data_IF_769511935443
#
_entry.id   IF_769511935443
#
_cell.length_a   1.000
_cell.length_b   1.000
_cell.length_c   1.000
_cell.angle_alpha   90.00
_cell.angle_beta   90.00
_cell.angle_gamma   90.00
#
_symmetry.space_group_name_H-M   'P 1'
#
loop_
_entity.id
_entity.type
_entity.pdbx_description
1 polymer ?
#
# COMPACT_ATOMS: atom_id res chain seq x y z
N UNK A 1 -4.64 -0.19 27.30
CA UNK A 1 -4.94 0.17 25.69
C UNK A 1 -4.56 -1.09 24.88
N UNK A 2 -4.84 -1.23 24.08
CA UNK A 2 -5.10 -2.23 23.06
C UNK A 2 -3.56 -2.91 22.73
N UNK A 3 -2.87 -3.83 22.85
CA UNK A 3 -1.05 -4.07 22.43
C UNK A 3 -1.52 -3.96 21.07
N UNK A 4 -0.56 -2.83 20.47
CA UNK A 4 -0.43 -2.86 18.46
C UNK A 4 0.09 -4.37 18.07
N UNK A 5 -0.74 -4.85 16.99
CA UNK A 5 -0.99 -5.91 16.46
C UNK A 5 0.61 -6.05 15.91
N UNK A 6 1.40 -7.18 16.11
CA UNK A 6 2.72 -7.38 15.50
C UNK A 6 2.88 -7.08 14.24
N UNK A 7 3.68 -6.12 13.81
CA UNK A 7 4.09 -5.49 12.73
C UNK A 7 2.65 -4.25 12.09
N UNK A 8 1.76 -3.69 12.87
CA UNK A 8 0.90 -2.83 13.15
C UNK A 8 1.58 -1.86 12.82
N UNK A 9 0.98 -0.40 12.77
CA UNK A 9 1.21 0.51 13.22
C UNK A 9 -0.37 1.35 13.62
N UNK A 10 -0.78 2.32 14.69
CA UNK A 10 -1.97 2.44 15.41
C UNK A 10 -2.19 3.73 14.66
N UNK A 11 -3.57 4.10 14.04
CA UNK A 11 -3.67 5.01 13.00
C UNK A 11 -4.55 5.68 14.13
N UNK A 12 -4.24 7.13 14.70
CA UNK A 12 -5.43 7.61 15.97
C UNK A 12 -6.69 7.90 15.14
N UNK A 13 -7.83 7.75 15.89
CA UNK A 13 -9.23 8.58 15.57
C UNK A 13 -9.05 9.75 15.33
N UNK A 14 -9.75 10.32 14.33
CA UNK A 14 -9.74 11.89 14.39
C UNK A 14 -9.88 12.55 12.76
N UNK A 15 -10.19 13.59 12.38
CA UNK A 15 -10.72 14.71 11.27
C UNK A 15 -9.13 14.53 10.48
N UNK A 16 -9.19 14.34 9.14
CA UNK A 16 -8.10 14.68 8.21
C UNK A 16 -8.60 15.00 6.98
N UNK A 17 -7.70 16.07 6.49
CA UNK A 17 -8.27 17.19 4.82
C UNK A 17 -7.46 15.51 3.90
N UNK A 18 -8.40 14.97 3.04
CA UNK A 18 -8.62 13.97 2.20
C UNK A 18 -8.69 14.61 0.59
N UNK A 19 -7.51 14.17 -0.14
CA UNK A 19 -7.65 14.66 -1.52
C UNK A 19 -6.32 15.86 -1.28
N UNK A 20 -6.55 15.97 -2.49
CA UNK A 20 -5.09 17.68 -2.82
C UNK A 20 -5.92 18.73 -3.59
N UNK A 21 -5.58 20.04 -3.41
CA UNK A 21 -6.05 20.76 -4.27
C UNK A 21 -5.00 20.89 -5.92
N UNK A 22 -5.45 21.04 -6.99
CA UNK A 22 -4.65 20.67 -8.17
C UNK A 22 -4.11 22.45 -8.40
N UNK A 23 -3.47 23.01 -8.13
CA UNK A 23 -2.33 24.28 -7.99
C UNK A 23 -1.87 23.92 -9.81
N UNK A 24 -2.47 24.40 -10.83
CA UNK A 24 -2.20 23.91 -12.22
C UNK A 24 -0.55 24.38 -12.38
N UNK A 25 -0.10 24.93 -11.50
CA UNK A 25 1.52 25.67 -11.36
C UNK A 25 2.54 24.82 -10.78
N UNK A 26 2.12 23.51 -10.04
CA UNK A 26 2.81 22.78 -9.10
C UNK A 26 2.54 21.59 -10.32
N UNK A 27 2.10 20.81 -10.74
CA UNK A 27 2.00 19.99 -11.54
C UNK A 27 2.08 18.41 -10.36
N UNK A 28 1.53 18.53 -9.44
CA UNK A 28 0.98 17.62 -8.47
C UNK A 28 -0.50 17.49 -8.25
N UNK A 29 -0.97 16.04 -8.38
CA UNK A 29 -2.45 15.19 -8.67
C UNK A 29 -2.95 15.28 -9.75
N UNK A 30 -3.95 14.64 -9.73
CA UNK A 30 -4.80 14.10 -11.36
C UNK A 30 -6.30 14.60 -10.64
N UNK A 31 -7.21 14.95 -11.74
CA UNK A 31 -8.53 15.54 -11.20
C UNK A 31 -9.56 15.00 -10.60
N UNK A 32 -9.05 13.38 -10.32
CA UNK A 32 -10.18 12.83 -9.67
C UNK A 32 -9.61 12.57 -7.59
N UNK A 33 -8.78 14.02 -7.94
CA UNK A 33 -8.28 13.96 -6.41
C UNK A 33 -8.57 14.95 -5.78
N UNK A 34 -9.52 16.14 -6.33
CA UNK A 34 -10.43 17.31 -6.04
C UNK A 34 -12.29 16.50 -5.59
N UNK A 35 -12.63 17.19 -4.94
CA UNK A 35 -12.57 18.34 -3.74
C UNK A 35 -11.74 17.45 -2.61
N UNK A 36 -10.91 19.02 -2.24
CA UNK A 36 -10.43 18.85 -0.63
C UNK A 36 -11.44 18.52 0.25
N UNK A 37 -11.98 17.25 1.38
CA UNK A 37 -13.12 17.30 1.85
C UNK A 37 -12.43 17.02 3.81
N UNK A 38 -13.16 17.30 4.76
CA UNK A 38 -12.77 16.96 5.66
C UNK A 38 -13.23 15.59 5.75
N UNK A 39 -12.54 14.14 6.53
CA UNK A 39 -12.80 13.25 6.85
C UNK A 39 -12.67 12.94 8.07
N UNK A 40 -13.96 12.32 9.26
CA UNK A 40 -13.43 11.75 10.41
C UNK A 40 -13.21 10.25 10.02
N UNK A 41 -12.15 9.63 10.56
CA UNK A 41 -11.58 7.86 10.99
C UNK A 41 -11.24 7.63 12.25
N UNK A 42 -12.88 6.67 12.59
CA UNK A 42 -12.41 6.08 13.51
C UNK A 42 -11.15 4.74 13.42
N UNK A 43 -10.24 5.03 14.78
CA UNK A 43 -8.61 4.10 15.36
C UNK A 43 -8.95 3.41 14.64
N UNK A 44 -7.75 2.74 13.60
CA UNK A 44 -7.77 1.63 13.35
C UNK A 44 -6.22 1.10 12.79
N UNK A 45 -5.64 0.13 12.52
CA UNK A 45 -4.33 -0.38 12.39
C UNK A 45 -4.24 -0.39 11.21
N UNK A 46 -3.08 -0.53 10.48
CA UNK A 46 -2.61 -0.71 9.35
C UNK A 46 -1.17 -1.41 9.31
N UNK A 47 -0.87 -2.44 8.45
CA UNK A 47 0.74 -2.79 8.25
C UNK A 47 1.77 -2.07 8.11
N UNK A 48 2.76 -1.80 8.94
CA UNK A 48 3.99 -1.47 8.77
C UNK A 48 4.89 -1.52 7.65
N UNK A 49 4.33 -2.44 6.90
CA UNK A 49 5.37 -3.00 5.37
C UNK A 49 4.42 -3.29 4.67
N UNK A 50 4.53 -3.17 3.28
CA UNK A 50 3.96 -3.92 2.27
C UNK A 50 3.79 -5.58 2.94
N UNK A 51 2.91 -6.23 2.46
CA UNK A 51 3.09 -8.04 2.63
C UNK A 51 4.22 -8.19 1.78
N UNK A 52 4.96 -9.37 2.49
CA UNK A 52 5.98 -9.81 1.48
C UNK A 52 5.84 -10.95 0.87
N UNK A 53 6.98 -11.40 -0.22
CA UNK A 53 6.59 -12.37 -0.82
C UNK A 53 6.56 -13.78 -0.07
N UNK A 54 7.70 -13.85 1.09
CA UNK A 54 7.34 -14.67 2.28
C UNK A 54 5.83 -15.13 2.53
N UNK A 55 5.05 -14.19 2.97
CA UNK A 55 4.03 -13.96 3.43
C UNK A 55 3.09 -14.54 2.88
N UNK A 56 3.14 -13.94 1.40
CA UNK A 56 2.21 -14.00 0.65
C UNK A 56 2.12 -15.63 0.06
N UNK A 57 3.63 -15.75 -0.33
CA UNK A 57 3.64 -17.90 -0.45
C UNK A 57 3.17 -18.35 0.42
N UNK A 58 3.17 -17.93 1.55
CA UNK A 58 2.81 -19.22 2.78
C UNK A 58 1.24 -19.30 2.59
N UNK A 59 0.37 -18.05 2.44
CA UNK A 59 -1.07 -17.89 1.74
C UNK A 59 -1.46 -18.66 0.83
N UNK A 60 -0.63 -18.71 -0.45
CA UNK A 60 -0.83 -19.98 -1.26
C UNK A 60 -0.74 -21.13 -1.33
N UNK A 61 -0.10 -20.98 -0.44
CA UNK A 61 0.46 -22.63 -0.20
C UNK A 61 -0.76 -23.57 0.67
N UNK A 62 -1.64 -22.61 1.24
CA UNK A 62 -2.76 -22.50 1.67
C UNK A 62 -3.77 -22.70 1.15
N UNK A 63 -3.98 -22.44 0.36
CA UNK A 63 -4.68 -22.03 -0.76
C UNK A 63 -4.11 -22.55 -1.95
N UNK A 64 -3.82 -23.86 -2.14
CA UNK A 64 -3.29 -24.07 -3.55
C UNK A 64 -4.43 -23.87 -4.81
N UNK A 65 -5.76 -24.58 -4.30
CA UNK A 65 -6.93 -24.62 -5.42
C UNK A 65 -7.36 -23.67 -6.01
N UNK A 66 -7.23 -22.27 -5.40
CA UNK A 66 -7.35 -20.91 -5.70
C UNK A 66 -6.34 -19.83 -6.09
N UNK A 67 -5.17 -20.43 -6.33
CA UNK A 67 -3.83 -19.66 -6.60
C UNK A 67 -4.11 -18.65 -7.54
N UNK A 68 -4.34 -19.21 -8.54
CA UNK A 68 -4.74 -18.78 -10.46
C UNK A 68 -5.37 -17.70 -9.80
N UNK A 69 -6.25 -17.47 -8.96
CA UNK A 69 -7.46 -16.63 -8.93
C UNK A 69 -6.47 -15.14 -7.82
N UNK A 70 -5.52 -15.43 -6.98
CA UNK A 70 -5.32 -14.73 -6.45
C UNK A 70 -4.03 -14.22 -6.86
N UNK A 71 -2.88 -14.69 -7.32
CA UNK A 71 -1.79 -13.99 -7.63
C UNK A 71 -1.67 -14.24 -9.56
N UNK A 72 -0.64 -13.72 -10.13
CA UNK A 72 -0.54 -14.03 -11.74
C UNK A 72 1.05 -14.28 -11.48
N UNK A 73 1.44 -15.27 -11.47
CA UNK A 73 2.68 -15.98 -11.84
C UNK A 73 3.25 -15.63 -13.44
N UNK A 74 4.60 -14.94 -13.05
CA UNK A 74 5.34 -14.56 -14.35
C UNK A 74 6.90 -14.20 -14.06
N UNK A 75 7.31 -14.42 -14.98
CA UNK A 75 9.23 -13.67 -15.38
C UNK A 75 9.31 -12.42 -14.13
N UNK A 76 8.32 -11.35 -14.00
CA UNK A 76 8.19 -10.13 -13.38
C UNK A 76 7.32 -10.72 -11.99
N UNK A 77 6.96 -11.68 -11.74
CA UNK A 77 6.51 -11.62 -10.04
C UNK A 77 7.93 -11.99 -8.99
N UNK A 78 7.77 -11.40 -8.12
CA UNK A 78 8.82 -12.08 -6.87
C UNK A 78 8.52 -13.79 -6.29
N UNK A 79 7.37 -13.95 -6.62
CA UNK A 79 7.07 -15.44 -6.23
C UNK A 79 6.98 -16.19 -7.76
N UNK A 80 7.58 -17.46 -7.39
CA UNK A 80 7.71 -18.53 -8.45
C UNK A 80 6.57 -19.78 -7.66
N UNK A 81 5.94 -21.01 -8.62
CA UNK A 81 5.42 -21.69 -8.45
C UNK A 81 6.54 -22.87 -9.23
N UNK A 82 7.04 -23.72 -7.99
CA UNK A 82 7.85 -24.87 -8.61
C UNK A 82 7.81 -26.06 -8.01
N UNK A 83 7.20 -27.26 -8.87
CA UNK A 83 7.14 -28.29 -7.66
C UNK A 83 5.93 -27.98 -7.21
N UNK A 84 5.18 -27.64 -7.34
CA UNK A 84 3.77 -27.66 -6.95
C UNK A 84 3.72 -27.27 -5.65
N UNK A 85 4.98 -25.94 -5.44
CA UNK A 85 5.34 -24.96 -4.15
C UNK A 85 5.18 -23.21 -4.41
N UNK A 86 4.25 -22.61 -4.12
CA UNK A 86 5.02 -20.97 -4.15
C UNK A 86 5.73 -20.67 -2.95
N UNK A 87 6.91 -20.07 -3.78
CA UNK A 87 8.08 -19.81 -2.84
C UNK A 87 8.20 -18.28 -3.38
N UNK A 88 9.07 -17.44 -2.80
CA UNK A 88 10.25 -16.39 -3.12
C UNK A 88 10.82 -16.57 -4.25
N UNK A 89 11.20 -16.14 -4.75
CA UNK A 89 12.50 -16.33 -6.16
C UNK A 89 13.81 -15.97 -4.93
N UNK A 90 15.07 -16.76 -5.09
CA UNK A 90 15.80 -16.37 -3.97
C UNK A 90 16.65 -14.96 -4.14
N UNK A 91 16.33 -14.75 -3.05
CA UNK A 91 16.74 -13.17 -2.27
C UNK A 91 15.27 -12.37 -2.78
N UNK A 92 14.23 -12.15 -2.98
CA UNK A 92 13.47 -11.65 -2.77
C UNK A 92 12.23 -11.70 -1.95
N UNK A 93 12.87 -12.66 -0.49
CA UNK A 93 11.66 -13.14 0.72
C UNK A 93 11.31 -12.49 1.31
N UNK A 94 11.86 -11.12 1.20
CA UNK A 94 11.56 -9.34 1.98
C UNK A 94 10.91 -8.37 1.31
N UNK A 95 11.11 -8.48 -0.50
CA UNK A 95 10.13 -7.98 -1.16
C UNK A 95 8.67 -7.66 -0.91
N UNK A 96 8.10 -6.81 -1.79
CA UNK A 96 6.66 -7.28 -1.96
C UNK A 96 6.55 -7.98 -2.67
N UNK A 97 5.20 -8.68 -2.49
CA UNK A 97 4.35 -9.51 -3.13
C UNK A 97 3.99 -8.79 -4.29
N UNK A 98 4.13 -8.81 -5.58
CA UNK A 98 3.62 -8.52 -6.68
C UNK A 98 2.45 -9.16 -7.61
N UNK A 99 2.34 -8.40 -8.15
CA UNK A 99 1.53 -9.30 -9.24
C UNK A 99 -0.20 -10.16 -8.78
N UNK A 100 -0.26 -9.55 -7.60
CA UNK A 100 -1.54 -9.53 -6.88
C UNK A 100 -2.58 -9.34 -7.47
N UNK A 101 -4.05 -10.34 -7.15
CA UNK A 101 -4.99 -9.57 -7.13
C UNK A 101 -6.09 -8.89 -6.24
N UNK A 102 -7.06 -7.86 -6.44
CA UNK A 102 -7.35 -7.46 -5.31
C UNK A 102 -8.26 -8.68 -4.85
N UNK A 103 -8.67 -9.99 -5.61
CA UNK A 103 -9.05 -11.04 -4.67
C UNK A 103 -7.97 -11.16 -3.80
N UNK A 104 -6.72 -11.98 -4.22
CA UNK A 104 -5.63 -12.41 -3.56
C UNK A 104 -5.45 -11.14 -2.38
N UNK A 105 -5.35 -10.32 -2.53
CA UNK A 105 -5.19 -9.40 -1.73
C UNK A 105 -6.35 -9.59 -0.29
N UNK A 106 -7.79 -9.18 -0.65
CA UNK A 106 -8.84 -9.47 0.05
C UNK A 106 -8.45 -10.69 0.79
N UNK A 107 -8.83 -11.92 0.06
CA UNK A 107 -8.39 -13.23 0.60
C UNK A 107 -7.32 -13.40 1.31
N UNK A 108 -6.34 -12.78 1.16
CA UNK A 108 -5.17 -12.94 2.65
C UNK A 108 -5.14 -12.27 3.61
N UNK A 109 -6.02 -11.06 3.39
CA UNK A 109 -6.01 -9.98 4.62
C UNK A 109 -6.90 -11.01 5.57
N UNK A 110 -8.35 -11.60 5.03
CA UNK A 110 -9.31 -12.40 6.00
C UNK A 110 -8.39 -13.76 6.24
N UNK A 111 -7.75 -13.75 5.58
CA UNK A 111 -7.12 -15.22 5.94
C UNK A 111 -5.65 -15.06 7.15
N UNK A 112 -5.36 -13.87 7.73
CA UNK A 112 -4.45 -13.35 8.98
C UNK A 112 -5.40 -13.02 9.81
N UNK A 113 -7.21 -12.58 9.61
CA UNK A 113 -8.19 -12.21 10.47
C UNK A 113 -7.74 -10.54 10.24
N UNK A 114 -7.55 -10.14 8.96
CA UNK A 114 -7.46 -8.78 9.05
C UNK A 114 -8.30 -8.42 7.72
N UNK A 115 -8.69 -7.20 7.43
CA UNK A 115 -8.96 -6.25 6.19
C UNK A 115 -8.29 -5.71 5.68
N UNK A 116 -8.46 -5.32 4.26
CA UNK A 116 -7.73 -4.42 3.09
C UNK A 116 -8.52 -2.46 3.97
N UNK A 117 -7.50 -1.66 3.90
CA UNK A 117 -7.82 -0.65 4.35
C UNK A 117 -8.59 0.17 3.37
N UNK A 118 -9.48 1.24 3.49
CA UNK A 118 -10.39 2.31 2.52
C UNK A 118 -9.22 2.66 2.43
N UNK A 119 -9.93 3.48 1.55
CA UNK A 119 -8.99 4.89 0.34
C UNK A 119 -8.19 5.76 1.53
N UNK A 120 -9.72 5.96 2.03
CA UNK A 120 -9.39 7.16 3.30
C UNK A 120 -8.42 7.07 4.43
N UNK A 121 -8.49 5.79 5.08
CA UNK A 121 -7.72 4.81 5.59
C UNK A 121 -6.42 5.15 5.22
N UNK A 122 -6.37 4.83 4.18
CA UNK A 122 -4.41 4.84 3.18
C UNK A 122 -4.08 5.91 3.24
N UNK A 123 -4.76 6.57 2.85
CA UNK A 123 -4.38 8.41 2.83
C UNK A 123 -3.77 8.96 3.85
N UNK A 124 -4.98 9.00 5.01
CA UNK A 124 -4.49 9.15 6.27
C UNK A 124 -3.51 8.52 6.69
N UNK A 125 -2.84 7.14 6.53
CA UNK A 125 -2.05 6.57 6.97
C UNK A 125 -0.58 7.27 6.27
N UNK A 126 -1.06 7.52 4.82
CA UNK A 126 0.26 8.20 4.21
C UNK A 126 0.76 9.98 4.65
N UNK A 127 -0.54 9.99 4.75
CA UNK A 127 0.05 11.96 4.92
C UNK A 127 -0.13 12.27 6.03
N UNK A 128 -1.01 11.73 7.07
CA UNK A 128 -0.58 12.55 8.29
C UNK A 128 -2.26 13.37 8.40
N UNK A 129 -1.91 14.60 9.22
CA UNK A 129 -3.14 15.51 9.34
C UNK A 129 -2.72 16.80 9.02
N UNK A 130 -1.39 16.95 8.47
CA UNK A 130 -0.70 17.92 8.53
C UNK A 130 -0.90 18.75 7.03
N UNK A 131 -1.24 17.93 5.82
CA UNK A 131 -1.19 18.80 4.13
C UNK A 131 -0.26 17.94 3.93
N UNK A 132 1.20 17.73 4.12
CA UNK A 132 1.63 17.63 3.16
C UNK A 132 2.04 16.85 2.23
N UNK A 133 3.04 16.55 1.25
CA UNK A 133 2.57 16.40 -0.06
C UNK A 133 3.33 14.74 -0.18
N UNK A 134 4.41 14.71 0.62
CA UNK A 134 5.15 13.13 0.32
C UNK A 134 4.85 12.67 1.64
N UNK A 135 4.85 11.38 2.00
CA UNK A 135 4.46 10.69 3.45
C UNK A 135 5.63 11.53 4.34
N UNK A 136 7.08 11.63 3.51
CA UNK A 136 8.00 12.42 4.28
C UNK A 136 8.16 13.40 4.56
N UNK A 137 7.31 14.18 4.11
CA UNK A 137 6.84 15.84 4.13
C UNK A 137 7.04 16.51 2.44
N UNK A 138 7.34 17.27 2.30
CA UNK A 138 7.84 18.42 1.15
C UNK A 138 8.53 18.18 0.32
N UNK A 139 9.43 17.75 0.77
CA UNK A 139 10.70 17.43 -0.50
C UNK A 139 10.46 16.83 -1.21
N UNK A 140 11.06 17.20 -2.54
CA UNK A 140 11.01 16.32 -3.87
C UNK A 140 11.58 15.31 -3.27
N UNK A 141 10.83 14.28 -4.36
CA UNK A 141 11.32 12.86 -4.26
C UNK A 141 12.42 12.66 -4.64
N UNK A 142 13.33 12.08 -3.71
CA UNK A 142 14.77 11.06 -4.09
C UNK A 142 14.64 9.82 -3.48
N UNK A 143 15.54 9.37 -4.40
CA UNK A 143 15.89 7.56 -4.20
C UNK A 143 16.16 7.12 -2.96
N UNK A 144 16.36 7.88 -1.75
CA UNK A 144 16.38 7.78 -0.92
C UNK A 144 15.41 7.37 -0.04
N UNK A 145 14.26 8.48 -0.47
CA UNK A 145 13.12 8.38 0.77
C UNK A 145 12.04 7.18 -0.29
N UNK A 146 11.81 7.05 -1.57
CA UNK A 146 11.45 6.28 -2.73
C UNK A 146 11.53 5.57 -3.60
N UNK A 147 11.34 4.50 -3.83
CA UNK A 147 11.65 3.82 -5.40
C UNK A 147 10.67 4.14 -6.37
N UNK A 148 10.65 5.26 -7.05
CA UNK A 148 9.96 5.69 -8.28
C UNK A 148 10.55 6.09 -9.39
N UNK A 149 10.63 6.18 -10.90
CA UNK A 149 10.62 6.07 -11.94
C UNK A 149 11.81 4.97 -12.36
N UNK A 150 11.59 3.83 -11.99
CA UNK A 150 12.35 2.73 -12.45
C UNK A 150 11.46 1.65 -12.84
N UNK A 151 12.04 1.57 -14.17
CA UNK A 151 11.25 0.44 -15.14
C UNK A 151 12.13 -0.79 -14.74
N UNK A 152 11.30 -2.31 -14.62
CA UNK A 152 11.46 -3.25 -14.50
C UNK A 152 11.95 -3.91 -15.94
N UNK A 153 11.94 -3.55 -17.10
CA UNK A 153 12.56 -3.44 -18.06
C UNK A 153 14.09 -3.16 -18.19
N UNK A 154 14.74 -2.27 -17.07
CA UNK A 154 15.93 -1.90 -17.13
C UNK A 154 16.37 -2.07 -16.06
N UNK A 155 15.75 -2.34 -15.03
CA UNK A 155 16.38 -2.44 -13.78
C UNK A 155 15.89 -4.20 -12.90
N UNK A 156 14.79 -5.00 -13.63
CA UNK A 156 14.47 -5.84 -13.09
C UNK A 156 14.21 -6.46 -12.13
N UNK A 157 14.17 -6.76 -10.50
CA UNK A 157 13.54 -6.74 -8.98
C UNK A 157 14.18 -5.54 -8.62
N UNK A 158 15.30 -5.30 -9.22
CA UNK A 158 16.16 -4.12 -8.45
C UNK A 158 15.24 -2.82 -8.66
N UNK A 159 14.05 -2.70 -9.03
CA UNK A 159 13.01 -2.01 -9.46
C UNK A 159 12.53 -1.64 -8.21
N UNK A 160 12.55 -2.68 -7.85
CA UNK A 160 11.75 -2.57 -6.20
C UNK A 160 12.71 -2.97 -5.01
N UNK A 161 12.23 -2.43 -3.51
CA UNK A 161 13.59 -2.43 -2.29
C UNK A 161 12.77 -3.66 -1.62
N UNK A 162 13.21 -4.10 -0.45
CA UNK A 162 12.75 -5.23 0.76
C UNK A 162 11.93 -3.58 1.36
N UNK A 163 10.84 -4.45 1.87
CA UNK A 163 9.49 -3.57 2.69
C UNK A 163 10.17 -2.87 3.80
N UNK A 164 10.92 -3.23 4.19
CA UNK A 164 11.74 -2.59 5.69
C UNK A 164 12.89 -1.60 5.10
N UNK A 165 12.99 -1.07 4.09
CA UNK A 165 14.49 -0.85 3.20
C UNK A 165 13.72 1.04 3.19
N UNK A 166 14.86 2.04 3.06
CA UNK A 166 14.19 3.30 2.41
C UNK A 166 14.07 3.94 3.75
N UNK A 167 13.86 4.09 5.33
CA UNK A 167 13.99 4.05 6.18
C UNK A 167 12.80 6.22 6.38
N UNK A 168 14.05 6.70 5.73
CA UNK A 168 13.81 8.27 5.15
C UNK A 168 12.44 8.20 4.89
N UNK A 169 11.96 7.47 4.02
CA UNK A 169 10.62 7.91 3.59
C UNK A 169 9.30 7.47 4.01
N UNK A 170 9.45 7.40 5.27
CA UNK A 170 8.39 6.89 6.20
C UNK A 170 7.42 7.65 6.48
N UNK A 171 5.98 7.27 6.21
CA UNK A 171 4.70 8.30 6.67
C UNK A 171 4.64 9.09 8.28
N UNK A 172 4.14 9.70 8.64
CA UNK A 172 4.35 10.61 9.92
C UNK A 172 3.76 9.26 11.01
N UNK A 173 3.28 8.62 11.15
CA UNK A 173 2.82 7.35 11.73
C UNK A 173 3.95 6.21 11.65
N UNK A 174 5.03 6.25 10.73
CA UNK A 174 5.65 5.60 10.60
C UNK A 174 5.87 4.01 9.80
N UNK A 175 4.47 4.37 8.60
CA UNK A 175 4.64 3.04 7.77
C UNK A 175 5.04 3.32 6.35
N UNK A 176 6.02 2.33 6.01
CA UNK A 176 7.33 2.14 4.79
C UNK A 176 6.20 2.59 3.81
N UNK A 177 6.74 2.66 2.37
CA UNK A 177 6.38 2.48 1.34
C UNK A 177 4.83 3.24 0.72
N UNK A 178 4.23 4.10 1.55
CA UNK A 178 3.10 4.34 1.00
C UNK A 178 3.40 5.21 0.07
N UNK A 179 4.84 6.04 -0.52
CA UNK A 179 4.75 6.14 -1.95
C UNK A 179 5.81 5.39 -2.53
N UNK A 180 5.60 4.97 -4.02
CA UNK A 180 6.41 3.90 -5.03
C UNK A 180 6.51 2.62 -4.21
N UNK A 181 7.33 2.01 -4.94
CA UNK A 181 7.67 0.41 -5.02
C UNK A 181 6.68 -0.82 -5.29
N UNK A 182 5.57 -0.72 -4.90
CA UNK A 182 4.44 -1.12 -5.88
C UNK A 182 3.20 -0.95 -5.50
N UNK A 183 2.18 -0.78 -6.30
CA UNK A 183 0.61 -0.18 -6.17
C UNK A 183 -0.07 -0.90 -4.71
N UNK A 184 -0.79 -0.93 -4.30
CA UNK A 184 -1.22 -0.96 -3.02
C UNK A 184 -3.12 -1.12 -2.93
N UNK A 185 -3.39 -2.35 -2.73
CA UNK A 185 -5.17 -2.43 -2.82
C UNK A 185 -5.70 -1.75 -1.82
N UNK A 186 -7.29 -1.18 -1.60
CA UNK A 186 -7.46 -0.75 -0.73
C UNK A 186 -9.02 -1.30 -1.42
N UNK A 187 -9.90 -1.28 -0.21
CA UNK A 187 -10.91 -2.11 -0.24
C UNK A 187 -12.28 -1.26 -1.28
N UNK A 188 -11.93 0.27 -1.66
CA UNK A 188 -13.09 0.59 -2.12
C UNK A 188 -12.77 0.01 -3.99
N UNK A 189 -14.19 0.60 -4.46
CA UNK A 189 -14.70 0.67 -5.45
C UNK A 189 -14.07 2.04 -6.25
N UNK A 190 -13.23 2.06 -6.92
CA UNK A 190 -12.90 3.66 -7.62
C UNK A 190 -13.81 4.00 -8.68
N UNK A 191 -14.71 5.16 -8.06
CA UNK A 191 -15.20 6.45 -8.73
C UNK A 191 -14.53 7.57 -8.45
N UNK A 192 -14.60 7.98 -10.14
CA UNK A 192 -14.19 9.20 -10.21
C UNK A 192 -14.57 10.64 -9.32
N UNK A 193 -15.86 10.78 -9.12
CA UNK A 193 -16.47 11.49 -8.72
C UNK A 193 -17.20 11.01 -7.08
N UNK A 194 -16.13 10.07 -6.13
CA UNK A 194 -16.76 10.21 -5.21
C UNK A 194 -16.39 11.02 -4.18
N UNK A 195 -15.31 11.55 -4.46
CA UNK A 195 -15.29 12.65 -3.02
C UNK A 195 -15.84 13.96 -3.03
N UNK A 196 -16.75 14.62 -4.32
CA UNK A 196 -18.08 15.05 -4.17
C UNK A 196 -18.83 14.58 -3.36
N UNK A 197 -19.66 13.52 -2.96
CA UNK A 197 -20.31 13.07 -2.09
C UNK A 197 -20.09 12.15 -0.90
N UNK A 198 -18.66 11.94 -0.74
CA UNK A 198 -18.55 11.00 0.45
C UNK A 198 -18.69 11.42 1.55
N UNK A 199 -19.20 10.27 2.12
CA UNK A 199 -19.08 10.82 3.58
C UNK A 199 -18.23 11.29 4.65
N UNK A 200 -18.57 12.10 5.70
CA UNK A 200 -18.06 12.56 6.25
C UNK A 200 -17.13 11.38 7.50
N UNK A 201 -18.14 10.89 7.61
CA UNK A 201 -17.24 9.53 8.85
C UNK A 201 -17.06 8.14 8.25
N UNK A 202 -15.92 7.44 8.26
CA UNK A 202 -15.68 6.20 8.18
C UNK A 202 -16.12 5.91 7.03
N UNK A 203 -15.63 6.84 5.26
CA UNK A 203 -16.18 6.66 4.03
C UNK A 203 -15.15 5.13 3.83
#
# INVERSE_FOLDING_TARGET
MPTEPENMVRIPAGPFAMGTVIENERLWGDTDEEPVHEIFLSEYFIDRYEVTAQEFGAFLNAHPDEAERYIRIQNTATLEHTGGTYRPRPGLEKYPANRVSWYGADAFCRWRGNRLPTEAEWEKAARGTDERIFPWGNQFPHNDFVTFRRNFSEYGFDAMTPVDALPGGQSPYGVYHMAGNVWEWVADWYEDSYYEHSPAKDP
#
